data_IF_418047629014
#
_entry.id   IF_418047629014
#
_cell.length_a   1.000
_cell.length_b   1.000
_cell.length_c   1.000
_cell.angle_alpha   90.00
_cell.angle_beta   90.00
_cell.angle_gamma   90.00
#
_symmetry.space_group_name_H-M   'P 1'
#
loop_
_entity.id
_entity.type
_entity.pdbx_description
1 polymer ?
#
# COMPACT_ATOMS: atom_id res chain seq x y z
N UNK A 1 -6.62 -15.35 -15.63
CA UNK A 1 -7.31 -14.98 -14.49
C UNK A 1 -6.65 -14.78 -13.50
N UNK A 2 -4.86 -14.83 -13.16
CA UNK A 2 -4.35 -14.36 -12.68
C UNK A 2 -3.61 -12.84 -12.71
N UNK A 3 -4.10 -12.08 -13.76
CA UNK A 3 -3.74 -10.42 -13.95
C UNK A 3 -5.06 -10.02 -12.74
N UNK A 4 -6.25 -10.80 -12.67
CA UNK A 4 -7.52 -10.08 -11.80
C UNK A 4 -7.35 -9.61 -10.40
N UNK A 5 -6.57 -11.59 -10.45
CA UNK A 5 -6.09 -11.69 -8.96
C UNK A 5 -4.94 -10.35 -8.71
N UNK A 6 -3.99 -10.21 -9.45
CA UNK A 6 -3.10 -8.93 -9.19
C UNK A 6 -3.64 -7.93 -9.13
N UNK A 7 -3.98 -7.25 -9.62
CA UNK A 7 -5.23 -6.07 -9.92
C UNK A 7 -5.86 -5.81 -8.46
N UNK A 8 -6.87 -7.42 -8.11
CA UNK A 8 -7.76 -6.90 -7.18
C UNK A 8 -6.30 -6.52 -5.44
N UNK A 9 -5.61 -7.90 -5.47
CA UNK A 9 -4.40 -7.74 -4.57
C UNK A 9 -3.78 -6.29 -4.34
N UNK A 10 -3.39 -5.81 -5.77
CA UNK A 10 -3.16 -4.44 -5.35
C UNK A 10 -4.09 -3.68 -4.89
N UNK A 11 -5.13 -2.87 -5.16
CA UNK A 11 -5.84 -2.48 -5.00
C UNK A 11 -5.89 -2.79 -3.19
N UNK A 12 -6.74 -3.84 -2.92
CA UNK A 12 -6.66 -3.77 -1.74
C UNK A 12 -5.50 -3.47 -0.78
N UNK A 13 -4.30 -3.95 -1.07
CA UNK A 13 -2.88 -3.25 -0.78
C UNK A 13 -2.88 -2.11 -0.41
N UNK A 14 -3.32 -1.16 -1.55
CA UNK A 14 -3.16 0.04 -1.93
C UNK A 14 -3.96 0.61 -0.89
N UNK A 15 -5.56 0.42 -0.63
CA UNK A 15 -6.10 0.99 0.89
C UNK A 15 -5.72 0.74 1.62
N UNK A 16 -5.23 -0.82 2.19
CA UNK A 16 -4.31 -0.87 3.43
C UNK A 16 -3.10 -0.07 3.86
N UNK A 17 -2.77 0.07 2.35
CA UNK A 17 -1.41 0.92 2.73
C UNK A 17 -1.72 2.42 3.51
N UNK A 18 -2.43 3.13 2.59
CA UNK A 18 -3.53 4.21 2.90
C UNK A 18 -3.62 4.31 4.74
N UNK A 19 -4.59 3.03 4.84
CA UNK A 19 -5.06 3.32 5.83
C UNK A 19 -3.96 3.05 7.38
N UNK A 20 -2.51 2.15 6.54
CA UNK A 20 -1.45 2.05 7.13
C UNK A 20 -1.26 3.81 7.73
N UNK A 21 -1.06 3.97 6.75
CA UNK A 21 -0.58 5.34 6.47
C UNK A 21 -1.39 6.50 7.10
N UNK A 22 -2.24 6.62 7.26
CA UNK A 22 -3.48 7.07 8.06
C UNK A 22 -3.49 7.08 9.62
N UNK A 23 -3.37 5.58 10.37
CA UNK A 23 -2.68 5.51 11.72
C UNK A 23 -0.75 6.03 12.15
N UNK A 24 -0.07 5.91 11.19
CA UNK A 24 0.86 6.50 11.51
C UNK A 24 1.05 8.12 11.97
N UNK A 25 0.48 8.61 11.22
CA UNK A 25 0.20 9.91 10.87
C UNK A 25 -0.58 10.94 11.86
N UNK A 26 -1.55 9.57 12.34
CA UNK A 26 -2.38 10.22 13.03
C UNK A 26 -2.10 11.21 14.43
N UNK A 27 -0.53 10.82 14.98
CA UNK A 27 0.05 11.47 16.25
C UNK A 27 0.80 12.68 15.16
N UNK A 28 0.58 13.09 13.91
CA UNK A 28 1.88 13.71 13.12
C UNK A 28 0.98 14.70 13.34
N UNK A 29 1.57 16.10 13.93
CA UNK A 29 0.81 17.59 13.23
C UNK A 29 1.29 17.84 12.15
N UNK A 30 -0.10 18.58 11.36
CA UNK A 30 0.18 19.33 10.23
C UNK A 30 0.81 19.76 9.50
N UNK A 31 1.30 20.72 11.05
CA UNK A 31 2.53 21.41 10.50
C UNK A 31 3.82 20.98 10.39
N UNK A 32 4.28 19.52 10.98
CA UNK A 32 5.06 19.16 10.89
C UNK A 32 5.23 18.20 9.28
N UNK A 33 3.82 17.87 9.36
CA UNK A 33 4.10 16.90 7.89
C UNK A 33 3.88 18.16 6.72
N UNK A 34 3.72 19.26 6.29
CA UNK A 34 3.84 20.30 5.82
C UNK A 34 5.28 21.31 6.06
N UNK A 35 6.10 20.67 6.95
CA UNK A 35 7.19 21.30 6.67
C UNK A 35 8.22 19.62 6.27
N UNK A 36 7.95 19.07 6.51
CA UNK A 36 8.44 17.61 6.14
C UNK A 36 8.97 17.23 4.58
N UNK A 37 9.48 17.29 3.60
CA UNK A 37 9.49 16.99 2.21
C UNK A 37 9.56 15.60 2.29
N UNK A 38 9.38 14.74 3.19
CA UNK A 38 8.94 13.02 3.52
C UNK A 38 7.76 12.72 3.32
N UNK A 39 6.53 13.55 2.90
CA UNK A 39 5.64 12.75 2.16
C UNK A 39 5.87 11.99 0.68
N UNK A 40 7.19 12.21 0.19
CA UNK A 40 7.46 11.13 -1.02
C UNK A 40 7.80 9.79 -0.27
N UNK A 41 8.11 9.60 0.93
CA UNK A 41 8.78 8.40 1.72
C UNK A 41 7.14 8.00 2.15
N UNK A 42 6.24 8.45 2.27
CA UNK A 42 4.82 7.64 2.42
C UNK A 42 4.47 7.53 1.67
N UNK A 43 4.16 8.13 0.54
CA UNK A 43 3.80 7.74 -0.69
C UNK A 43 4.22 6.39 -1.38
N UNK A 44 5.59 6.38 -1.49
CA UNK A 44 6.68 5.06 -1.71
C UNK A 44 6.42 4.07 -0.58
N UNK A 45 6.47 4.36 0.39
CA UNK A 45 5.63 2.95 1.56
C UNK A 45 4.51 2.17 1.00
N UNK A 46 3.23 3.26 0.60
CA UNK A 46 1.85 3.14 0.40
C UNK A 46 2.06 2.04 -1.01
N UNK A 47 2.90 2.86 -2.07
CA UNK A 47 3.44 1.91 -3.54
C UNK A 47 3.85 0.25 -3.16
N UNK A 48 4.71 0.29 -2.45
CA UNK A 48 5.58 -0.75 -1.96
C UNK A 48 4.47 -1.80 -1.41
N UNK A 49 3.63 -1.13 -0.39
CA UNK A 49 2.35 -2.65 -0.18
C UNK A 49 1.73 -2.85 -0.93
N UNK A 50 1.07 -2.22 -1.78
CA UNK A 50 0.52 -2.47 -3.12
C UNK A 50 1.15 -3.66 -4.16
N UNK A 51 2.66 -3.73 -4.18
CA UNK A 51 3.01 -3.96 -4.97
C UNK A 51 3.53 -5.41 -4.46
N UNK A 52 3.55 -5.79 -3.06
CA UNK A 52 3.89 -7.20 -2.34
C UNK A 52 2.65 -7.99 -2.31
N UNK A 53 1.88 -6.64 -2.24
CA UNK A 53 -0.01 -7.66 -1.65
C UNK A 53 -0.62 -8.04 -3.15
N UNK A 54 0.04 -7.28 -4.55
CA UNK A 54 -0.54 -7.74 -5.58
C UNK A 54 -0.04 -9.31 -5.98
N UNK A 55 2.01 -9.22 -5.70
CA UNK A 55 2.18 -10.57 -5.99
C UNK A 55 2.09 -11.30 -5.29
N UNK A 56 1.65 -11.11 -3.88
CA UNK A 56 1.61 -12.00 -2.96
C UNK A 56 -0.06 -12.61 -3.43
N UNK A 57 -0.65 -12.13 -3.59
CA UNK A 57 -2.43 -12.64 -4.44
C UNK A 57 -2.43 -13.09 -5.67
N UNK A 58 -0.89 -12.89 -6.46
CA UNK A 58 -1.16 -13.66 -7.76
C UNK A 58 -0.45 -14.76 -7.60
N UNK A 59 0.54 -14.99 -6.53
CA UNK A 59 1.24 -16.24 -6.13
C UNK A 59 0.11 -16.89 -5.41
N UNK A 60 -0.52 -16.29 -4.54
CA UNK A 60 -1.49 -17.60 -3.69
C UNK A 60 -2.75 -18.04 -5.09
N UNK A 61 -3.03 -17.26 -5.47
CA UNK A 61 -4.14 -17.06 -7.20
C UNK A 61 -3.58 -18.49 -7.36
N UNK A 62 -2.04 -18.50 -8.30
CA UNK A 62 -1.24 -19.64 -8.88
C UNK A 62 -0.97 -20.84 -8.11
N UNK A 63 -0.90 -20.42 -6.56
CA UNK A 63 -0.68 -21.80 -5.96
C UNK A 63 -2.11 -22.90 -5.94
N UNK A 64 -3.24 -21.85 -5.98
CA UNK A 64 -4.66 -23.07 -5.50
C UNK A 64 -5.32 -23.31 -7.05
N UNK A 65 -5.15 -22.59 -8.26
CA UNK A 65 -5.23 -22.79 -9.16
C UNK A 65 -4.95 -22.53 -10.51
#
# INVERSE_FOLDING_TARGET
MAWVAGIAGFILGFAGGLLLLRRWLKNVSNDELLRNKSFRIYSVFVWLVAAVTSAAAVWLYSYYY
#
